data_IF_925927497469
#
_entry.id   IF_925927497469
#
_cell.length_a   1.000
_cell.length_b   1.000
_cell.length_c   1.000
_cell.angle_alpha   90.00
_cell.angle_beta   90.00
_cell.angle_gamma   90.00
#
_symmetry.space_group_name_H-M   'P 1'
#
loop_
_entity.id
_entity.type
_entity.pdbx_description
1 polymer ?
#
# COMPACT_ATOMS: atom_id res chain seq x y z
N UNK A 1 -6.58 17.29 -8.81
CA UNK A 1 -6.24 18.41 -7.60
C UNK A 1 -5.71 19.75 -7.11
N UNK A 2 -4.09 19.46 -8.00
CA UNK A 2 -3.43 21.17 -7.71
C UNK A 2 -4.35 21.90 -8.34
N UNK A 3 -5.28 21.57 -9.54
CA UNK A 3 -6.19 22.48 -10.60
C UNK A 3 -7.11 23.43 -9.84
N UNK A 4 -7.56 22.55 -8.80
CA UNK A 4 -9.13 22.50 -7.72
C UNK A 4 -9.00 23.17 -6.51
N UNK A 5 -7.60 23.79 -6.18
CA UNK A 5 -7.52 24.46 -5.17
C UNK A 5 -6.21 25.69 -5.36
N UNK A 6 -6.68 25.90 -6.67
CA UNK A 6 -5.33 27.31 -7.44
C UNK A 6 -5.96 28.58 -6.21
N UNK A 7 -6.99 28.66 -6.29
CA UNK A 7 -7.87 30.06 -5.62
C UNK A 7 -8.17 29.52 -3.85
N UNK A 8 -7.56 28.68 -3.46
CA UNK A 8 -7.78 28.40 -2.05
C UNK A 8 -6.58 28.23 -1.66
N UNK A 9 -6.37 28.74 -0.34
CA UNK A 9 -5.30 28.65 0.66
C UNK A 9 -5.09 27.54 1.30
N UNK A 10 -4.76 26.53 0.16
CA UNK A 10 -4.10 24.95 0.81
C UNK A 10 -3.37 24.65 -0.58
N UNK A 11 -2.49 23.56 0.41
CA UNK A 11 -1.21 23.02 -0.66
C UNK A 11 -1.77 21.44 -0.46
N UNK A 12 -1.17 20.80 -2.05
CA UNK A 12 -1.59 19.34 -2.66
C UNK A 12 -0.20 18.81 -2.29
N UNK A 13 0.04 18.26 -1.61
CA UNK A 13 1.60 17.29 -1.56
C UNK A 13 0.73 16.31 -2.25
N UNK A 14 1.47 15.51 -3.35
CA UNK A 14 1.63 14.28 -4.10
C UNK A 14 2.06 13.40 -2.78
N UNK A 15 1.18 12.02 -2.46
CA UNK A 15 1.50 11.24 -2.29
C UNK A 15 1.38 9.82 -3.18
N UNK A 16 1.91 9.06 -2.54
CA UNK A 16 1.85 6.93 -2.98
C UNK A 16 2.24 6.41 -2.28
N UNK A 17 1.22 5.45 -2.65
CA UNK A 17 1.93 4.05 -2.10
C UNK A 17 2.15 3.03 -2.78
N UNK A 18 3.33 2.25 -2.02
CA UNK A 18 3.83 1.05 -2.72
C UNK A 18 3.73 -0.13 -1.55
N UNK A 19 3.17 -1.33 -2.51
CA UNK A 19 3.04 -2.31 -1.89
C UNK A 19 4.35 -3.19 -2.25
N UNK A 20 5.14 -3.56 -1.07
CA UNK A 20 6.16 -4.23 -1.46
C UNK A 20 6.54 -5.21 -1.20
N UNK A 21 7.93 -6.02 -1.38
CA UNK A 21 8.35 -6.88 -0.94
C UNK A 21 9.80 -6.79 -0.27
N UNK A 22 9.75 -7.39 1.20
CA UNK A 22 11.29 -7.07 1.64
C UNK A 22 11.96 -8.32 2.63
N UNK A 23 12.85 -9.28 2.24
CA UNK A 23 13.37 -10.11 2.83
C UNK A 23 14.11 -9.79 4.61
N UNK A 24 13.38 -10.29 5.34
CA UNK A 24 14.01 -9.70 6.88
C UNK A 24 13.57 -11.05 7.69
N UNK A 25 14.80 -11.15 8.51
CA UNK A 25 14.93 -12.49 9.57
C UNK A 25 14.99 -13.65 8.88
N UNK A 26 14.80 -13.67 7.22
CA UNK A 26 15.21 -15.26 6.62
C UNK A 26 13.32 -15.27 5.66
N UNK A 27 12.61 -14.48 5.85
CA UNK A 27 11.40 -14.17 5.31
C UNK A 27 11.15 -13.22 4.19
N UNK A 28 10.62 -13.39 3.44
CA UNK A 28 9.76 -12.82 3.00
C UNK A 28 8.78 -12.29 3.75
N UNK A 29 8.57 -10.39 3.66
CA UNK A 29 7.36 -9.84 4.27
C UNK A 29 7.13 -8.25 3.13
N UNK A 30 5.31 -8.37 3.70
CA UNK A 30 4.98 -7.50 2.65
C UNK A 30 5.26 -6.09 3.37
N UNK A 31 5.62 -5.06 3.05
CA UNK A 31 5.87 -3.95 3.57
C UNK A 31 5.43 -2.62 2.46
N UNK A 32 4.63 -1.71 3.18
CA UNK A 32 3.83 -0.27 2.51
C UNK A 32 4.79 0.43 2.61
N UNK A 33 5.68 0.70 1.44
CA UNK A 33 5.77 2.36 1.64
C UNK A 33 5.42 3.38 0.78
N UNK A 34 5.60 4.35 1.80
CA UNK A 34 4.66 5.76 1.24
C UNK A 34 5.73 7.09 0.63
N UNK A 35 5.53 7.32 -0.49
CA UNK A 35 6.37 8.54 -0.69
C UNK A 35 5.95 9.59 -1.12
N UNK A 36 6.20 11.03 -0.08
CA UNK A 36 5.41 12.27 -0.22
C UNK A 36 5.88 13.26 -1.09
N UNK A 37 5.68 14.01 -1.90
CA UNK A 37 6.21 15.27 -2.13
C UNK A 37 7.28 14.79 -2.91
N UNK A 38 7.51 14.22 -3.95
CA UNK A 38 7.87 13.65 -4.64
C UNK A 38 7.49 14.39 -6.28
N UNK A 39 8.77 14.31 -6.96
CA UNK A 39 8.50 15.12 -8.47
C UNK A 39 7.49 13.68 -8.94
N UNK A 40 6.36 14.41 -9.67
CA UNK A 40 5.55 13.57 -10.12
C UNK A 40 6.04 13.48 -11.80
N UNK A 41 6.67 14.46 -12.42
CA UNK A 41 7.49 14.23 -13.60
C UNK A 41 8.40 13.39 -13.56
N UNK A 42 9.32 12.89 -12.64
CA UNK A 42 10.37 11.77 -13.14
C UNK A 42 9.70 10.96 -13.89
N UNK A 43 10.55 10.82 -14.90
CA UNK A 43 10.55 9.45 -15.78
C UNK A 43 10.58 8.29 -15.46
N UNK A 44 11.26 7.61 -14.16
CA UNK A 44 11.30 6.33 -13.12
C UNK A 44 10.14 6.24 -12.83
N UNK A 45 9.49 7.39 -11.88
CA UNK A 45 8.08 7.18 -11.06
C UNK A 45 7.37 6.94 -12.56
N UNK A 46 6.85 7.39 -13.35
CA UNK A 46 5.89 7.45 -14.47
C UNK A 46 5.86 6.41 -15.12
N UNK A 47 7.38 5.32 -15.62
CA UNK A 47 7.15 4.42 -16.33
C UNK A 47 7.17 3.24 -15.50
N UNK A 48 7.65 3.35 -13.81
CA UNK A 48 7.39 2.08 -12.99
C UNK A 48 5.83 2.61 -12.47
N UNK A 49 5.26 3.54 -12.78
CA UNK A 49 3.56 3.54 -11.96
C UNK A 49 2.45 2.97 -13.45
N UNK A 50 3.50 2.50 -14.75
CA UNK A 50 2.51 2.85 -15.73
C UNK A 50 2.56 0.99 -15.78
N UNK A 51 3.72 0.82 -15.40
CA UNK A 51 4.32 -1.24 -15.74
C UNK A 51 3.60 -1.57 -15.03
N UNK A 52 3.97 -1.24 -13.01
CA UNK A 52 2.55 -1.70 -11.97
C UNK A 52 0.96 -1.45 -12.09
N UNK A 53 0.54 -0.82 -12.65
CA UNK A 53 -0.78 -0.80 -13.52
C UNK A 53 -1.37 -1.49 -14.77
N UNK A 54 -0.07 -1.43 -15.46
CA UNK A 54 -0.50 -2.85 -16.46
C UNK A 54 -0.16 -4.37 -15.85
N UNK A 55 0.34 -4.22 -15.02
CA UNK A 55 0.12 -5.56 -14.51
C UNK A 55 -0.40 -6.16 -13.65
N UNK A 56 -1.17 -5.48 -12.94
CA UNK A 56 -2.80 -4.55 -12.48
C UNK A 56 -3.72 -5.65 -12.95
N UNK A 57 -3.70 -4.69 -14.73
CA UNK A 57 -4.49 -5.20 -15.52
C UNK A 57 -4.35 -6.55 -15.79
N UNK A 58 -3.51 -6.90 -15.78
CA UNK A 58 -3.39 -8.31 -16.40
C UNK A 58 -3.41 -9.59 -15.70
N UNK A 59 -3.37 -8.66 -13.99
CA UNK A 59 -4.07 -10.06 -12.70
C UNK A 59 -5.47 -9.50 -13.03
N UNK A 60 -5.79 -8.57 -12.85
CA UNK A 60 -7.49 -8.59 -13.13
C UNK A 60 -8.10 -9.13 -14.28
N UNK A 61 -7.53 -9.41 -15.32
CA UNK A 61 -8.17 -10.55 -16.62
C UNK A 61 -8.14 -12.00 -16.06
N UNK A 62 -6.66 -12.40 -15.46
CA UNK A 62 -6.57 -12.96 -15.07
C UNK A 62 -7.63 -13.67 -14.03
N UNK A 63 -7.62 -13.48 -13.51
CA UNK A 63 -8.62 -13.32 -11.81
C UNK A 63 -9.76 -13.32 -12.52
N UNK A 64 -10.86 -12.53 -13.55
CA UNK A 64 -11.73 -12.60 -14.26
C UNK A 64 -11.94 -13.82 -14.42
N UNK A 65 -11.36 -14.22 -15.71
CA UNK A 65 -11.15 -15.72 -16.12
C UNK A 65 -11.12 -16.67 -15.30
N UNK A 66 -10.35 -17.03 -14.41
CA UNK A 66 -10.60 -17.99 -12.90
C UNK A 66 -12.10 -17.92 -12.19
N UNK A 67 -12.53 -16.87 -12.45
CA UNK A 67 -13.98 -16.65 -11.65
C UNK A 67 -15.05 -17.27 -12.30
N UNK A 68 -15.17 -16.81 -13.78
CA UNK A 68 -15.99 -17.63 -14.70
C UNK A 68 -15.58 -19.05 -15.13
N UNK A 69 -14.41 -19.51 -14.88
CA UNK A 69 -14.53 -20.78 -14.67
C UNK A 69 -14.84 -21.30 -13.29
N UNK A 70 -15.00 -20.76 -12.47
CA UNK A 70 -15.63 -21.37 -11.33
C UNK A 70 -17.07 -20.80 -11.09
N UNK A 71 -17.76 -21.47 -12.50
CA UNK A 71 -19.31 -20.39 -12.90
C UNK A 71 -19.70 -19.04 -11.93
N UNK A 72 -18.83 -18.19 -11.91
CA UNK A 72 -19.20 -16.85 -11.26
C UNK A 72 -19.65 -15.97 -12.62
N UNK A 73 -20.75 -15.23 -12.47
CA UNK A 73 -21.18 -14.44 -13.90
C UNK A 73 -20.71 -13.02 -13.63
N UNK A 74 -19.42 -12.88 -13.92
CA UNK A 74 -18.99 -11.46 -14.14
C UNK A 74 -17.78 -11.43 -15.18
N UNK A 75 -17.68 -10.08 -15.32
CA UNK A 75 -16.66 -9.66 -16.55
C UNK A 75 -15.74 -8.68 -16.66
N UNK A 76 -15.44 -7.99 -17.32
CA UNK A 76 -14.45 -6.81 -16.80
C UNK A 76 -15.58 -5.52 -17.69
N UNK A 77 -16.74 -5.66 -18.42
CA UNK A 77 -17.56 -4.77 -18.68
C UNK A 77 -18.50 -4.01 -16.85
N UNK A 78 -18.21 -5.57 -15.89
CA UNK A 78 -18.61 -4.90 -14.96
C UNK A 78 -17.98 -4.26 -14.00
N UNK A 79 -16.77 -4.17 -14.09
CA UNK A 79 -15.64 -3.39 -13.01
C UNK A 79 -15.83 -1.78 -13.12
N UNK A 80 -15.56 -0.90 -11.95
CA UNK A 80 -15.74 0.38 -12.05
C UNK A 80 -14.60 0.87 -13.12
N UNK A 81 -15.48 2.13 -13.94
CA UNK A 81 -14.08 3.04 -14.35
C UNK A 81 -13.93 4.18 -13.24
N UNK A 82 -12.77 3.76 -12.64
CA UNK A 82 -12.23 4.71 -11.81
C UNK A 82 -11.38 5.88 -12.24
N UNK A 83 -11.37 7.02 -12.22
CA UNK A 83 -9.69 8.02 -13.00
C UNK A 83 -8.58 7.01 -11.85
N UNK A 84 -7.63 7.37 -13.28
CA UNK A 84 -6.15 6.43 -13.49
C UNK A 84 -6.43 5.26 -13.88
N UNK A 85 -7.79 4.49 -13.60
CA UNK A 85 -7.85 3.27 -14.04
C UNK A 85 -7.57 2.33 -13.01
N UNK A 86 -7.39 2.55 -11.59
CA UNK A 86 -6.85 1.45 -11.02
C UNK A 86 -8.50 0.57 -10.03
N UNK A 87 -8.27 -0.51 -10.71
CA UNK A 87 -9.01 -1.72 -10.12
C UNK A 87 -8.46 -2.91 -8.76
N UNK A 88 -8.52 -2.44 -7.44
CA UNK A 88 -8.49 -3.27 -6.67
C UNK A 88 -9.27 -4.89 -6.58
N UNK A 89 -8.32 -5.83 -5.73
CA UNK A 89 -9.52 -6.76 -5.50
C UNK A 89 -10.96 -6.27 -4.68
N UNK A 90 -10.79 -5.17 -3.95
CA UNK A 90 -11.68 -5.10 -3.12
C UNK A 90 -13.45 -4.14 -3.79
N UNK A 91 -12.20 -3.56 -5.32
CA UNK A 91 -14.00 -3.37 -6.53
C UNK A 91 -14.10 -4.63 -6.85
N UNK A 92 -13.60 -5.42 -6.97
CA UNK A 92 -13.79 -6.98 -7.59
C UNK A 92 -14.67 -7.37 -6.94
N UNK A 93 -14.72 -7.68 -5.34
CA UNK A 93 -15.45 -7.99 -4.20
C UNK A 93 -16.29 -7.00 -4.16
N UNK A 94 -16.91 -5.84 -4.32
CA UNK A 94 -17.67 -5.32 -4.28
C UNK A 94 -19.04 -5.90 -5.39
N UNK A 95 -18.16 -5.56 -7.17
CA UNK A 95 -19.13 -5.99 -7.82
C UNK A 95 -19.46 -7.55 -7.70
N UNK A 96 -18.35 -8.63 -7.05
CA UNK A 96 -19.61 -9.82 -6.90
C UNK A 96 -20.52 -9.90 -5.62
N UNK A 97 -20.73 -9.12 -4.70
CA UNK A 97 -21.36 -8.33 -3.44
C UNK A 97 -22.99 -8.66 -4.19
N UNK A 98 -22.70 -6.79 -4.92
CA UNK A 98 -23.61 -6.67 -6.09
C UNK A 98 -24.23 -7.56 -6.64
N UNK A 99 -23.78 -8.61 -7.81
CA UNK A 99 -24.17 -9.42 -8.23
C UNK A 99 -24.92 -10.67 -7.27
N UNK A 100 -24.75 -10.45 -5.64
CA UNK A 100 -25.25 -11.93 -5.59
C UNK A 100 -24.64 -12.59 -4.31
N UNK A 101 -23.34 -12.70 -4.91
CA UNK A 101 -22.43 -13.97 -4.43
C UNK A 101 -21.46 -13.84 -3.01
N UNK A 102 -21.94 -12.41 -2.13
CA UNK A 102 -21.85 -12.32 -1.15
C UNK A 102 -21.56 -12.82 0.00
N UNK A 103 -22.60 -13.97 -0.07
CA UNK A 103 -22.25 -15.00 0.85
C UNK A 103 -21.07 -16.22 0.86
N UNK A 104 -20.30 -16.35 -0.55
CA UNK A 104 -19.15 -16.89 -0.36
C UNK A 104 -18.34 -16.12 0.01
N UNK A 105 -16.81 -17.30 0.22
CA UNK A 105 -15.52 -16.58 0.45
C UNK A 105 -14.97 -16.01 -0.15
N UNK A 106 -15.30 -14.99 -0.21
CA UNK A 106 -14.77 -13.78 -1.20
C UNK A 106 -12.92 -13.76 -1.23
N UNK A 107 -12.27 -13.45 -0.10
CA UNK A 107 -11.46 -14.16 -0.32
C UNK A 107 -10.68 -15.11 -0.75
N UNK A 108 -11.01 -16.34 -0.48
CA UNK A 108 -10.57 -17.25 -1.03
C UNK A 108 -10.73 -17.27 -2.72
N UNK A 109 -11.88 -16.76 -2.98
CA UNK A 109 -12.12 -16.68 -4.95
C UNK A 109 -11.05 -15.80 -5.61
N UNK A 110 -10.96 -14.70 -4.49
CA UNK A 110 -9.80 -13.50 -4.88
C UNK A 110 -8.37 -13.88 -4.99
N UNK A 111 -8.19 -15.19 -3.95
CA UNK A 111 -6.94 -15.32 -3.68
C UNK A 111 -6.02 -16.31 -4.94
N UNK A 112 -4.83 -16.58 -4.65
CA UNK A 112 -3.54 -17.33 -6.04
C UNK A 112 -3.91 -16.46 -7.33
N UNK A 113 -4.16 -15.55 -7.59
CA UNK A 113 -3.51 -14.61 -8.85
C UNK A 113 -2.55 -13.93 -7.73
N UNK A 114 -1.27 -13.70 -8.03
CA UNK A 114 -0.40 -12.93 -6.89
C UNK A 114 -0.26 -11.51 -7.60
N UNK A 115 -0.38 -10.46 -7.18
CA UNK A 115 0.17 -9.11 -7.64
C UNK A 115 1.65 -9.45 -7.39
N UNK A 116 2.45 -8.64 -8.87
CA UNK A 116 3.64 -7.77 -8.93
C UNK A 116 4.03 -6.97 -8.02
N UNK A 117 4.97 -7.16 -7.31
CA UNK A 117 4.94 -5.98 -5.78
C UNK A 117 6.72 -5.90 -6.14
N UNK A 118 7.05 -3.84 -6.45
CA UNK A 118 8.49 -3.97 -6.27
C UNK A 118 9.17 -4.46 -4.92
N UNK A 119 10.26 -4.75 -5.32
CA UNK A 119 11.29 -4.96 -3.89
C UNK A 119 11.10 -3.50 -3.25
N UNK A 120 10.93 -4.02 -1.63
CA UNK A 120 11.26 -2.29 -1.15
C UNK A 120 12.93 -2.07 -0.91
N UNK A 121 13.35 -2.01 -1.15
CA UNK A 121 14.63 -1.06 -1.49
C UNK A 121 14.60 -0.73 -3.15
N UNK A 122 14.16 -1.12 -4.15
CA UNK A 122 13.71 -0.52 -5.55
C UNK A 122 12.33 0.52 -4.74
N UNK A 123 11.35 0.42 -4.14
CA UNK A 123 10.45 1.65 -4.21
C UNK A 123 11.38 2.47 -3.17
N UNK A 124 12.37 2.23 -2.04
CA UNK A 124 13.23 3.43 -1.72
C UNK A 124 13.46 4.32 -2.21
N UNK A 125 14.46 3.69 -3.60
CA UNK A 125 15.40 4.33 -4.27
C UNK A 125 14.60 4.95 -5.37
N UNK A 126 14.05 4.69 -5.71
CA UNK A 126 12.84 5.11 -7.07
C UNK A 126 12.48 6.27 -6.10
N UNK A 127 11.47 6.56 -4.92
CA UNK A 127 10.82 7.49 -4.41
C UNK A 127 12.01 8.65 -4.30
N UNK A 128 13.17 8.14 -3.26
CA UNK A 128 14.49 9.29 -3.27
C UNK A 128 14.78 9.69 -4.55
N UNK A 129 15.04 8.97 -5.22
CA UNK A 129 15.47 9.65 -6.65
C UNK A 129 14.41 10.83 -7.69
N UNK A 130 13.06 10.56 -7.23
CA UNK A 130 12.60 11.65 -7.47
C UNK A 130 12.06 12.81 -6.19
N UNK A 131 13.12 12.67 -5.57
CA UNK A 131 13.40 13.91 -4.36
C UNK A 131 12.30 13.78 -3.54
N UNK A 132 11.45 12.86 -3.12
CA UNK A 132 10.70 12.21 -1.99
C UNK A 132 10.53 12.10 -0.63
N UNK A 133 10.19 11.96 0.37
CA UNK A 133 9.95 11.88 1.73
C UNK A 133 9.47 9.92 1.50
N UNK A 134 10.58 9.18 1.63
CA UNK A 134 10.51 7.74 2.55
C UNK A 134 9.39 7.48 3.62
N UNK A 135 8.24 7.21 3.39
CA UNK A 135 7.67 6.52 5.17
C UNK A 135 7.32 5.19 5.08
N UNK A 136 7.31 4.34 6.19
CA UNK A 136 6.91 2.73 6.64
C UNK A 136 5.43 3.19 6.94
N UNK A 137 4.07 2.87 5.77
CA UNK A 137 2.74 2.60 6.37
C UNK A 137 2.81 1.76 7.30
N UNK A 138 1.49 2.07 8.07
CA UNK A 138 0.73 1.27 8.91
C UNK A 138 1.48 0.17 9.79
N UNK A 139 2.87 0.43 10.44
CA UNK A 139 3.47 -0.65 10.60
C UNK A 139 2.88 -1.92 11.81
N UNK A 140 1.91 -1.88 12.19
CA UNK A 140 1.14 -2.33 13.30
C UNK A 140 0.58 -3.30 12.20
N UNK A 141 0.41 -3.30 10.70
CA UNK A 141 -0.40 -4.52 10.10
C UNK A 141 0.76 -5.26 9.29
N UNK A 142 2.18 -5.49 10.01
CA UNK A 142 3.13 -6.44 9.65
C UNK A 142 2.59 -7.27 10.20
N UNK A 143 1.72 -8.32 9.43
CA UNK A 143 1.52 -9.70 9.73
C UNK A 143 2.48 -10.67 10.25
N UNK A 144 3.88 -10.71 10.21
CA UNK A 144 5.03 -11.29 10.64
C UNK A 144 4.87 -10.75 12.38
N UNK A 145 4.99 -9.88 12.51
CA UNK A 145 5.23 -9.11 14.09
C UNK A 145 4.20 -9.03 14.45
N UNK A 146 2.91 -10.26 14.05
CA UNK A 146 1.88 -10.75 15.14
C UNK A 146 1.99 -11.57 15.63
N UNK A 147 1.84 -11.97 17.07
CA UNK A 147 1.59 -13.00 17.80
C UNK A 147 0.48 -12.92 18.27
N UNK A 148 -0.68 -13.86 18.33
CA UNK A 148 -2.21 -13.61 18.95
C UNK A 148 -2.24 -12.10 18.88
N UNK A 149 -2.82 -11.72 19.53
CA UNK A 149 -2.79 -10.43 20.00
C UNK A 149 -1.58 -9.85 20.81
N UNK A 150 -0.57 -9.57 20.65
CA UNK A 150 0.82 -9.02 20.71
C UNK A 150 1.25 -8.44 19.90
N UNK A 151 1.79 -7.30 19.29
CA UNK A 151 2.92 -6.83 18.34
C UNK A 151 4.02 -6.96 19.04
N UNK A 152 5.29 -7.15 17.87
CA UNK A 152 6.71 -7.27 18.43
C UNK A 152 7.38 -6.15 17.68
N UNK A 153 6.93 -5.55 18.92
CA UNK A 153 8.20 -3.77 18.68
C UNK A 153 9.68 -4.35 18.55
N UNK A 154 10.19 -4.94 19.29
CA UNK A 154 11.46 -4.88 19.08
C UNK A 154 12.23 -5.12 17.44
N UNK A 155 11.31 -6.46 17.08
CA UNK A 155 11.26 -6.79 15.52
C UNK A 155 11.19 -5.17 14.57
N UNK A 156 9.88 -4.77 14.87
CA UNK A 156 9.72 -3.61 14.00
C UNK A 156 11.14 -2.46 13.56
N UNK A 157 11.56 -2.14 15.48
CA UNK A 157 13.10 -1.66 15.86
C UNK A 157 14.18 -1.95 14.68
N UNK A 158 14.50 -3.28 14.62
CA UNK A 158 15.39 -4.33 13.72
C UNK A 158 14.96 -3.26 12.34
N UNK A 159 13.79 -4.00 11.69
CA UNK A 159 13.72 -3.66 10.73
C UNK A 159 13.69 -1.98 9.92
N UNK A 160 13.60 -1.25 11.29
CA UNK A 160 13.74 0.27 11.39
C UNK A 160 14.86 0.49 11.02
N UNK A 161 15.66 -0.03 11.35
CA UNK A 161 17.45 0.07 11.69
C UNK A 161 18.03 -0.10 10.13
N UNK A 162 17.23 -1.14 9.47
CA UNK A 162 17.07 -2.00 8.18
C UNK A 162 16.81 -0.89 6.97
N UNK A 163 15.86 -0.36 6.50
CA UNK A 163 14.89 0.13 5.64
C UNK A 163 15.85 1.91 6.05
N UNK A 164 16.08 2.30 7.32
CA UNK A 164 16.67 3.63 7.41
C UNK A 164 18.17 3.82 6.49
N UNK A 165 19.01 2.49 6.53
CA UNK A 165 19.87 2.21 5.99
C UNK A 165 19.76 2.46 4.73
N UNK A 166 18.86 2.21 3.78
CA UNK A 166 18.81 2.20 2.17
C UNK A 166 18.15 3.81 2.33
N UNK A 167 17.32 4.32 3.32
CA UNK A 167 16.49 5.44 2.99
C UNK A 167 15.31 6.28 3.39
N UNK A 168 14.92 4.92 4.68
CA UNK A 168 13.42 5.67 5.22
C UNK A 168 13.99 6.89 5.68
N UNK A 169 12.79 7.71 5.88
CA UNK A 169 12.69 8.88 6.78
C UNK A 169 11.81 9.18 7.87
N UNK A 170 10.32 8.31 7.42
CA UNK A 170 9.40 8.26 8.32
C UNK A 170 9.02 6.87 8.72
N UNK A 171 7.90 7.66 9.83
CA UNK A 171 7.03 6.12 10.06
C UNK A 171 5.77 6.87 10.32
N UNK A 172 4.85 5.69 9.68
CA UNK A 172 3.12 6.52 10.07
C UNK A 172 3.10 5.84 11.86
N UNK A 173 2.84 6.77 12.30
CA UNK A 173 2.38 6.69 13.85
C UNK A 173 0.76 6.70 14.55
N UNK A 174 0.35 7.16 13.19
CA UNK A 174 -1.39 7.44 13.61
C UNK A 174 -1.88 6.80 12.11
N UNK A 175 -2.85 5.88 12.77
CA UNK A 175 -3.22 5.21 12.02
C UNK A 175 -4.80 4.25 12.53
N UNK A 176 -5.94 4.07 11.66
CA UNK A 176 -6.79 3.56 12.44
C UNK A 176 -6.99 2.11 13.10
N UNK A 177 -5.72 1.09 13.00
CA UNK A 177 -5.51 0.00 13.03
C UNK A 177 -4.40 0.24 14.59
N UNK A 178 -4.01 1.30 14.95
CA UNK A 178 -2.90 1.85 15.46
C UNK A 178 -4.19 2.63 16.92
N UNK A 179 -4.02 1.70 18.73
CA UNK A 179 -4.35 2.36 20.05
C UNK A 179 -3.39 3.41 19.84
N UNK A 180 -4.36 4.70 20.85
CA UNK A 180 -3.16 5.20 21.31
C UNK A 180 -2.17 4.95 22.15
N UNK A 181 -2.32 4.07 22.88
CA UNK A 181 -0.46 3.66 23.48
C UNK A 181 0.15 3.17 22.51
N UNK A 182 -0.06 2.35 21.31
CA UNK A 182 0.65 2.00 20.00
C UNK A 182 0.71 2.91 19.59
N UNK A 183 0.27 4.36 19.17
CA UNK A 183 0.72 5.45 18.70
C UNK A 183 1.67 6.00 19.51
N UNK A 184 1.18 5.79 21.13
CA UNK A 184 2.37 6.63 21.92
C UNK A 184 3.87 6.26 21.90
N UNK A 185 4.25 4.41 21.59
CA UNK A 185 5.20 3.72 21.10
C UNK A 185 5.73 4.00 19.96
N UNK A 186 4.90 3.84 18.98
CA UNK A 186 5.51 4.06 17.84
C UNK A 186 5.99 5.92 17.33
N UNK A 187 5.71 6.61 18.08
CA UNK A 187 6.00 8.08 18.64
C UNK A 187 7.55 7.97 18.83
N UNK A 188 7.53 7.42 20.68
CA UNK A 188 8.80 6.99 20.88
C UNK A 188 10.07 6.17 19.99
N UNK A 189 9.50 5.11 19.34
CA UNK A 189 10.44 4.87 18.53
C UNK A 189 11.15 6.01 16.99
N UNK A 190 10.42 6.66 16.72
CA UNK A 190 10.15 7.57 15.84
C UNK A 190 11.69 8.83 16.27
N UNK A 191 11.23 9.09 17.19
CA UNK A 191 12.10 9.88 17.61
C UNK A 191 13.19 9.50 18.20
N UNK A 192 13.38 8.32 18.76
CA UNK A 192 14.64 7.76 19.23
C UNK A 192 15.86 7.34 17.54
N UNK A 193 14.96 6.97 16.52
CA UNK A 193 15.41 7.04 15.72
C UNK A 193 15.44 7.92 14.65
N UNK A 194 15.10 9.38 14.92
CA UNK A 194 14.88 10.61 14.35
C UNK A 194 14.20 10.52 12.64
N UNK A 195 12.99 10.02 12.95
CA UNK A 195 12.01 9.35 11.76
C UNK A 195 10.99 10.68 11.52
N UNK A 196 10.69 11.03 10.76
CA UNK A 196 9.53 11.92 10.18
C UNK A 196 8.20 11.05 11.16
N UNK A 197 7.27 11.92 11.80
CA UNK A 197 6.15 11.38 12.32
C UNK A 197 4.96 11.71 10.92
N UNK A 198 4.48 10.40 10.79
CA UNK A 198 3.16 10.63 9.67
C UNK A 198 1.64 10.25 10.27
N UNK A 199 0.52 10.62 9.97
CA UNK A 199 -0.31 10.03 9.70
C UNK A 199 -1.47 9.94 8.66
N UNK A 200 -2.37 8.32 8.52
CA UNK A 200 -3.11 8.40 7.70
C UNK A 200 -4.16 8.00 8.09
N UNK A 201 -5.10 7.48 7.00
CA UNK A 201 -6.42 6.88 7.34
C UNK A 201 -6.90 5.49 6.60
N UNK A 202 -5.58 5.28 5.55
CA UNK A 202 -5.53 4.51 4.65
C UNK A 202 -6.70 4.19 4.01
N UNK A 203 -7.41 5.48 3.60
CA UNK A 203 -9.15 5.91 3.00
C UNK A 203 -8.97 5.06 1.81
N UNK A 204 -9.58 3.81 1.84
CA UNK A 204 -10.04 3.82 0.18
C UNK A 204 -11.54 3.56 -0.65
N UNK A 205 -12.15 4.15 0.13
CA UNK A 205 -13.59 4.46 -0.26
C UNK A 205 -14.52 5.47 0.93
N UNK A 206 -15.39 6.03 -0.37
CA UNK A 206 -16.54 6.72 0.31
C UNK A 206 -18.00 5.73 0.70
#
# INVERSE_FOLDING_TARGET
>A
ARDAVKDLEMEVVPGIEFSTIYDFDGKSIELHILGYNFDTEDPKMIATCEELKENRKQRNTKLIEKLIADDIDISEADLPKKPGGYIGKPDIARVLINKGYGDLDLYKLLSGIPKKMLRTDEAIELLRGAKGTVVLAHPLEIEEFISGSKYDFDKLVELLKELKKIGLRGLECFHPSASEDDSAKLIEIAAKYHLHITSGSDFHHE
#
